data_IF_420144221351
#
_entry.id   IF_420144221351
#
_cell.length_a   1.000
_cell.length_b   1.000
_cell.length_c   1.000
_cell.angle_alpha   90.00
_cell.angle_beta   90.00
_cell.angle_gamma   90.00
#
_symmetry.space_group_name_H-M   'P 1'
#
loop_
_entity.id
_entity.type
_entity.pdbx_description
1 polymer ?
#
# COMPACT_ATOMS: atom_id res chain seq x y z
N UNK A 1 -10.36 12.83 -6.38
CA UNK A 1 -11.48 11.63 -5.89
C UNK A 1 -10.61 10.92 -6.39
N UNK A 2 -9.96 9.99 -5.46
CA UNK A 2 -9.13 8.54 -5.46
C UNK A 2 -10.24 7.41 -5.48
N UNK A 3 -10.03 6.48 -6.68
CA UNK A 3 -11.86 5.70 -6.46
C UNK A 3 -11.33 4.66 -6.11
N UNK A 4 -11.25 4.08 -4.61
CA UNK A 4 -10.33 2.41 -4.34
C UNK A 4 -11.77 1.70 -4.94
N UNK A 5 -11.20 0.77 -5.81
CA UNK A 5 -12.30 -0.23 -5.95
C UNK A 5 -12.00 -1.45 -5.48
N UNK A 6 -12.73 -2.61 -4.99
CA UNK A 6 -12.53 -3.66 -4.66
C UNK A 6 -12.52 -4.40 -5.83
N UNK A 7 -11.50 -5.23 -6.20
CA UNK A 7 -11.94 -6.33 -7.09
C UNK A 7 -11.79 -7.63 -6.74
N UNK A 8 -12.49 -9.16 -7.06
CA UNK A 8 -12.35 -10.28 -6.57
C UNK A 8 -10.66 -10.67 -7.08
N UNK A 9 -10.37 -11.13 -6.09
CA UNK A 9 -8.65 -11.53 -6.31
C UNK A 9 -8.53 -12.65 -7.23
N UNK A 10 -9.11 -13.34 -8.19
CA UNK A 10 -9.08 -13.76 -9.03
C UNK A 10 -9.30 -12.85 -10.09
N UNK A 11 -9.93 -12.18 -10.02
CA UNK A 11 -10.13 -11.27 -11.07
C UNK A 11 -8.42 -10.27 -11.55
N UNK A 12 -7.88 -10.13 -10.63
CA UNK A 12 -6.55 -9.34 -10.32
C UNK A 12 -5.19 -10.34 -10.05
N UNK A 13 -5.44 -11.41 -9.62
CA UNK A 13 -4.41 -12.35 -10.01
C UNK A 13 -3.42 -12.65 -10.82
N UNK A 14 -3.63 -12.71 -12.11
CA UNK A 14 -2.62 -13.18 -13.23
C UNK A 14 -2.22 -11.71 -13.62
N UNK A 15 -2.57 -10.55 -13.05
CA UNK A 15 -2.04 -8.99 -13.38
C UNK A 15 -1.49 -8.74 -12.22
N UNK A 16 -1.51 -8.84 -11.22
CA UNK A 16 -0.39 -8.87 -9.99
C UNK A 16 0.60 -10.07 -9.95
N UNK A 17 0.50 -10.93 -10.50
CA UNK A 17 1.74 -11.98 -10.31
C UNK A 17 2.98 -11.25 -10.36
N UNK A 18 4.07 -11.53 -9.21
CA UNK A 18 5.00 -10.66 -9.12
C UNK A 18 5.56 -9.34 -9.51
N UNK A 19 4.41 -8.65 -9.55
CA UNK A 19 4.44 -6.97 -9.82
C UNK A 19 3.80 -5.98 -8.67
N UNK A 20 2.91 -6.51 -7.60
CA UNK A 20 2.19 -5.79 -6.96
C UNK A 20 1.97 -6.82 -5.45
N UNK A 21 3.50 -7.35 -4.97
CA UNK A 21 3.82 -8.00 -3.79
C UNK A 21 4.19 -6.95 -2.98
N UNK A 22 3.30 -6.39 -2.45
CA UNK A 22 3.75 -5.86 -0.41
C UNK A 22 3.85 -6.80 0.37
N UNK A 23 4.84 -7.12 0.85
CA UNK A 23 5.58 -8.22 1.70
C UNK A 23 5.13 -7.84 2.78
N UNK A 24 3.66 -7.82 3.51
CA UNK A 24 3.64 -7.20 4.93
C UNK A 24 3.59 -7.94 5.85
N UNK A 25 4.75 -8.80 6.80
CA UNK A 25 5.29 -9.49 7.51
C UNK A 25 4.41 -9.50 8.94
N UNK A 26 3.29 -10.19 9.31
CA UNK A 26 2.08 -9.45 9.86
C UNK A 26 3.29 -9.61 11.77
N UNK A 27 3.95 -10.69 11.60
CA UNK A 27 4.84 -10.90 13.00
C UNK A 27 5.25 -9.68 13.43
N UNK A 28 5.83 -8.87 12.43
CA UNK A 28 6.33 -7.28 13.34
C UNK A 28 5.44 -6.43 13.38
N UNK A 29 4.16 -6.56 13.48
CA UNK A 29 3.29 -6.08 13.95
C UNK A 29 2.35 -6.97 15.18
N UNK A 30 2.83 -7.67 16.15
CA UNK A 30 2.33 -8.62 16.90
C UNK A 30 0.81 -9.24 16.20
N UNK A 31 0.56 -9.00 14.77
CA UNK A 31 -0.46 -9.77 14.15
C UNK A 31 -1.69 -8.74 14.47
N UNK A 32 -1.57 -7.40 15.15
CA UNK A 32 -2.36 -6.55 15.08
C UNK A 32 -2.55 -5.59 13.51
N UNK A 33 -3.65 -5.21 13.64
CA UNK A 33 -3.72 -4.12 11.84
C UNK A 33 -4.07 -2.83 12.85
N UNK A 34 -3.66 -2.35 13.80
CA UNK A 34 -3.86 -1.29 14.98
C UNK A 34 -3.30 -0.07 13.88
N UNK A 35 -3.50 0.62 14.64
CA UNK A 35 -3.48 2.71 13.84
C UNK A 35 -1.52 2.82 13.27
N UNK A 36 -0.57 2.08 14.06
CA UNK A 36 0.76 1.86 13.70
C UNK A 36 0.91 1.29 12.45
N UNK A 37 0.43 -0.05 12.40
CA UNK A 37 0.08 -0.92 10.81
C UNK A 37 -0.77 0.00 9.87
N UNK A 38 -1.39 0.44 10.25
CA UNK A 38 -2.17 1.39 9.14
C UNK A 38 -1.53 2.40 8.79
N UNK A 39 -0.90 3.31 9.30
CA UNK A 39 0.27 4.13 9.21
C UNK A 39 1.49 4.23 8.29
N UNK A 40 1.90 2.74 8.36
CA UNK A 40 3.37 2.28 7.31
C UNK A 40 2.62 1.66 6.16
N UNK A 41 1.61 0.72 6.30
CA UNK A 41 1.06 0.19 5.19
C UNK A 41 0.39 1.82 4.19
N UNK A 42 -0.07 2.57 4.82
CA UNK A 42 -0.89 3.70 3.84
C UNK A 42 0.96 4.59 3.22
N UNK A 43 1.57 4.51 4.19
CA UNK A 43 3.22 5.63 3.79
C UNK A 43 3.41 4.25 2.19
N UNK A 44 3.72 3.28 2.70
CA UNK A 44 3.90 2.33 1.86
C UNK A 44 3.13 1.99 0.18
N UNK A 45 2.14 2.30 0.95
CA UNK A 45 1.15 1.91 -0.71
C UNK A 45 1.65 2.98 -1.32
N UNK A 46 0.97 4.44 -0.75
CA UNK A 46 1.54 5.99 -1.65
C UNK A 46 2.77 5.93 -1.72
N UNK A 47 3.53 4.99 -1.32
CA UNK A 47 5.23 5.80 -2.17
C UNK A 47 5.27 4.57 -3.42
N UNK A 48 4.58 3.63 -3.37
CA UNK A 48 4.44 2.57 -4.56
C UNK A 48 3.56 3.33 -5.91
N UNK A 49 2.21 3.98 -5.37
CA UNK A 49 1.43 4.73 -6.33
C UNK A 49 2.43 5.96 -6.59
N UNK A 50 2.89 6.33 -5.99
CA UNK A 50 3.90 7.94 -6.38
C UNK A 50 4.83 6.89 -7.55
N UNK A 51 5.72 6.06 -7.21
CA UNK A 51 6.50 5.48 -8.07
C UNK A 51 5.73 5.10 -9.89
N UNK A 52 4.54 4.33 -9.71
CA UNK A 52 3.89 3.90 -10.46
C UNK A 52 2.86 5.13 -11.31
N UNK A 53 2.71 5.85 -10.75
CA UNK A 53 1.97 7.35 -11.31
C UNK A 53 2.97 8.42 -10.80
N UNK A 54 3.95 9.38 -11.51
CA UNK A 54 5.02 10.37 -11.25
C UNK A 54 4.19 11.25 -10.88
N UNK A 55 2.99 11.43 -11.20
CA UNK A 55 2.33 13.04 -11.07
C UNK A 55 1.34 12.59 -9.39
N UNK A 56 1.37 11.75 -8.88
CA UNK A 56 0.94 11.40 -7.58
C UNK A 56 1.98 12.07 -6.86
N UNK A 57 3.29 12.28 -7.04
CA UNK A 57 4.30 12.40 -6.41
C UNK A 57 4.21 13.71 -5.14
N UNK A 58 4.03 15.01 -5.89
CA UNK A 58 3.51 15.79 -5.23
C UNK A 58 2.22 16.55 -4.48
N UNK A 59 1.34 15.38 -4.57
CA UNK A 59 0.18 14.76 -3.30
C UNK A 59 0.83 14.28 -2.57
N UNK A 60 2.25 13.10 -2.34
CA UNK A 60 2.83 12.26 -1.60
C UNK A 60 3.34 12.99 -0.28
N UNK A 61 2.95 13.37 1.03
CA UNK A 61 3.28 13.79 2.07
C UNK A 61 3.16 12.70 3.16
N UNK A 62 3.73 11.98 3.36
CA UNK A 62 3.87 11.37 4.43
C UNK A 62 4.79 11.46 5.77
N UNK A 63 4.36 11.70 7.06
CA UNK A 63 4.72 11.91 8.07
C UNK A 63 5.87 10.60 8.25
N UNK A 64 6.95 10.87 8.90
CA UNK A 64 7.97 10.07 9.02
C UNK A 64 7.51 9.70 10.77
N UNK A 65 7.79 7.79 11.09
CA UNK A 65 7.74 7.36 12.46
C UNK A 65 8.49 8.01 13.21
N UNK A 66 8.06 8.44 14.64
CA UNK A 66 9.30 8.39 15.35
C UNK A 66 10.49 7.65 15.76
#
# INVERSE_FOLDING_TARGET
MLVCNAVAEAAIRPLCEGKLDIPVLLEEFDFKLDDEFARRFGAAILSLLAEYKLELKQFVSVTPAP
#
